data_IF_453298770544
#
_entry.id   IF_453298770544
#
_cell.length_a   1.000
_cell.length_b   1.000
_cell.length_c   1.000
_cell.angle_alpha   90.00
_cell.angle_beta   90.00
_cell.angle_gamma   90.00
#
_symmetry.space_group_name_H-M   'P 1'
#
loop_
_entity.id
_entity.type
_entity.pdbx_description
1 polymer ?
#
# COMPACT_ATOMS: atom_id res chain seq x y z
N UNK A 1 -0.45 -28.50 -2.33
CA UNK A 1 -1.98 -27.68 -2.21
C UNK A 1 -2.06 -26.57 -3.80
N UNK A 2 -3.01 -26.70 -4.49
CA UNK A 2 -3.11 -26.09 -5.51
C UNK A 2 -4.59 -25.43 -5.61
N UNK A 3 -5.11 -24.18 -5.93
CA UNK A 3 -6.02 -23.70 -6.23
C UNK A 3 -6.51 -24.00 -7.28
N UNK A 4 -8.66 -23.95 -7.64
CA UNK A 4 -8.99 -24.10 -8.81
C UNK A 4 -8.44 -23.77 -9.97
N UNK A 5 -8.01 -22.53 -9.96
CA UNK A 5 -6.79 -21.86 -11.11
C UNK A 5 -5.46 -23.03 -11.97
N UNK A 6 -4.91 -24.08 -10.54
CA UNK A 6 -3.36 -24.39 -11.22
C UNK A 6 -2.50 -23.79 -10.12
N UNK A 7 -2.70 -22.53 -9.80
CA UNK A 7 -2.01 -21.93 -8.37
C UNK A 7 -1.43 -22.62 -7.70
N UNK A 8 -0.33 -22.98 -7.68
CA UNK A 8 0.49 -23.67 -6.49
C UNK A 8 0.85 -23.07 -5.06
N UNK A 9 -0.27 -23.41 -3.90
CA UNK A 9 -0.01 -22.59 -2.73
C UNK A 9 0.82 -23.05 -1.55
N UNK A 10 1.71 -24.11 -2.55
CA UNK A 10 2.70 -24.77 -1.61
C UNK A 10 2.44 -26.07 -1.40
N UNK A 11 2.91 -26.57 -0.08
CA UNK A 11 2.79 -28.21 0.62
C UNK A 11 2.37 -28.06 1.64
N UNK A 12 1.20 -29.06 1.83
CA UNK A 12 0.88 -29.42 3.38
C UNK A 12 1.81 -30.15 4.12
N UNK A 13 2.15 -29.79 5.45
CA UNK A 13 2.57 -30.02 6.03
C UNK A 13 2.02 -30.59 7.50
N UNK A 14 1.01 -30.38 8.02
CA UNK A 14 0.07 -31.02 9.10
C UNK A 14 -1.60 -30.45 9.14
N UNK A 15 -2.20 -30.85 10.21
CA UNK A 15 -3.77 -30.59 10.25
C UNK A 15 -3.68 -30.14 11.39
N UNK A 16 -4.87 -29.54 11.70
CA UNK A 16 -5.25 -29.49 13.08
C UNK A 16 -6.54 -29.93 13.29
N UNK A 17 -6.98 -31.00 14.69
CA UNK A 17 -8.40 -31.63 14.61
C UNK A 17 -8.47 -30.60 15.39
N UNK A 18 -10.10 -30.51 15.91
CA UNK A 18 -11.03 -30.25 16.48
C UNK A 18 -11.16 -31.22 17.55
N UNK A 19 -10.59 -31.00 18.78
CA UNK A 19 -10.36 -32.18 19.67
C UNK A 19 -11.82 -32.85 20.39
N UNK A 20 -13.16 -32.06 20.17
CA UNK A 20 -14.35 -32.44 20.97
C UNK A 20 -14.93 -33.21 19.51
N UNK A 21 -15.12 -32.97 18.63
CA UNK A 21 -15.13 -33.73 16.88
C UNK A 21 -14.37 -34.51 16.60
N UNK A 22 -13.35 -34.51 16.65
CA UNK A 22 -12.38 -35.15 16.21
C UNK A 22 -12.39 -34.81 14.66
N UNK A 23 -12.70 -34.03 13.91
CA UNK A 23 -12.94 -33.35 12.45
C UNK A 23 -11.43 -32.38 12.18
N UNK A 24 -11.28 -32.55 10.73
CA UNK A 24 -10.27 -31.70 10.67
C UNK A 24 -10.67 -30.11 10.69
N UNK A 25 -9.92 -29.28 11.41
CA UNK A 25 -10.49 -27.77 11.52
C UNK A 25 -9.58 -26.88 10.79
N UNK A 26 -8.17 -27.20 10.34
CA UNK A 26 -7.40 -26.22 9.60
C UNK A 26 -6.31 -27.09 8.96
N UNK A 27 -5.73 -26.80 7.81
CA UNK A 27 -4.35 -27.25 7.38
C UNK A 27 -3.17 -26.42 7.35
N UNK A 28 -2.18 -26.75 8.01
CA UNK A 28 -1.07 -26.03 7.88
C UNK A 28 -0.34 -26.11 6.61
N UNK A 29 -0.02 -24.91 5.71
CA UNK A 29 1.35 -25.03 4.47
C UNK A 29 2.24 -24.48 4.55
N UNK A 30 3.06 -24.98 4.24
CA UNK A 30 4.56 -24.04 3.78
C UNK A 30 4.79 -24.17 2.22
N UNK A 31 5.95 -22.80 2.07
CA UNK A 31 6.14 -22.57 1.07
C UNK A 31 7.14 -23.53 -0.05
N UNK A 32 7.71 -24.28 0.71
CA UNK A 32 8.57 -25.10 0.53
C UNK A 32 8.87 -26.53 0.93
N UNK A 33 8.41 -27.36 0.10
CA UNK A 33 8.29 -28.55 1.05
C UNK A 33 9.33 -29.87 1.30
N UNK A 34 9.96 -29.95 1.92
CA UNK A 34 10.76 -30.80 2.96
C UNK A 34 10.17 -30.73 4.12
N UNK A 35 9.47 -31.92 4.54
CA UNK A 35 9.23 -32.11 5.69
C UNK A 35 10.60 -31.81 7.01
N UNK A 36 11.35 -32.57 6.59
CA UNK A 36 12.78 -32.31 7.21
C UNK A 36 13.52 -30.58 7.56
N UNK A 37 13.21 -29.99 7.27
CA UNK A 37 13.03 -28.15 7.04
C UNK A 37 12.69 -27.99 8.84
N UNK A 38 13.08 -27.39 9.67
CA UNK A 38 12.47 -26.69 10.80
C UNK A 38 11.12 -25.52 10.19
N UNK A 39 10.11 -25.47 10.72
CA UNK A 39 9.36 -24.02 10.87
C UNK A 39 9.92 -22.83 10.69
N UNK A 40 11.07 -23.01 11.62
CA UNK A 40 11.78 -22.03 12.03
C UNK A 40 12.42 -21.19 10.47
N UNK A 41 12.49 -22.26 9.61
CA UNK A 41 13.19 -21.40 8.00
C UNK A 41 12.50 -21.20 7.37
N UNK A 42 11.07 -21.40 7.28
CA UNK A 42 10.51 -21.33 6.12
C UNK A 42 8.84 -20.87 6.60
N UNK A 43 7.99 -20.19 6.41
CA UNK A 43 6.69 -19.73 6.45
C UNK A 43 6.11 -20.64 6.35
N UNK A 44 5.03 -20.45 7.64
CA UNK A 44 4.17 -21.54 7.50
C UNK A 44 2.70 -21.03 7.54
N UNK A 45 1.77 -21.41 7.10
CA UNK A 45 0.41 -20.52 6.64
C UNK A 45 -0.43 -21.58 6.80
N UNK A 46 -1.83 -21.29 7.55
CA UNK A 46 -2.84 -22.14 8.05
C UNK A 46 -4.25 -21.49 7.02
N UNK A 47 -5.04 -22.63 6.67
CA UNK A 47 -5.83 -22.36 6.25
C UNK A 47 -7.03 -23.39 6.59
N UNK A 48 -8.45 -22.68 6.59
CA UNK A 48 -9.72 -23.37 6.86
C UNK A 48 -9.62 -24.76 6.20
N UNK A 49 -10.33 -25.97 6.61
CA UNK A 49 -10.88 -27.19 5.58
C UNK A 49 -11.96 -26.78 5.10
N UNK A 50 -12.23 -25.73 5.06
CA UNK A 50 -13.61 -25.44 4.08
C UNK A 50 -13.47 -24.56 3.01
N UNK A 51 -11.88 -24.47 2.79
CA UNK A 51 -11.26 -23.92 1.45
C UNK A 51 -10.82 -24.95 0.54
N UNK A 52 -11.29 -26.62 0.78
CA UNK A 52 -10.99 -27.20 0.02
C UNK A 52 -12.26 -27.51 -0.73
N UNK A 53 -11.83 -28.02 -2.13
CA UNK A 53 -13.10 -27.99 -2.77
C UNK A 53 -12.78 -29.91 -2.80
N UNK A 54 -11.96 -29.87 -3.24
CA UNK A 54 -11.55 -31.70 -3.53
C UNK A 54 -9.91 -32.19 -3.00
N UNK A 55 -9.97 -33.37 -2.51
CA UNK A 55 -8.77 -33.80 -2.01
C UNK A 55 -8.36 -35.06 -3.46
N UNK A 56 -7.40 -34.86 -4.20
CA UNK A 56 -6.82 -35.98 -4.89
C UNK A 56 -6.08 -36.65 -4.55
N UNK A 57 -4.90 -37.61 -4.94
CA UNK A 57 -4.28 -38.44 -3.90
C UNK A 57 -3.16 -38.05 -3.64
N UNK A 58 -2.41 -36.96 -4.42
CA UNK A 58 -1.43 -35.99 -4.39
C UNK A 58 -1.06 -34.77 -4.08
N UNK A 59 -2.86 -34.20 -3.93
CA UNK A 59 -3.03 -32.78 -4.05
C UNK A 59 -3.86 -32.70 -3.58
N UNK A 60 -4.16 -31.54 -2.63
CA UNK A 60 -5.69 -30.56 -2.15
C UNK A 60 -5.90 -29.50 -3.55
N UNK A 61 -7.38 -29.06 -3.54
CA UNK A 61 -7.82 -28.55 -4.84
C UNK A 61 -8.39 -27.45 -3.45
N UNK A 62 -7.99 -26.26 -3.60
CA UNK A 62 -8.73 -25.05 -3.14
C UNK A 62 -9.18 -24.23 -3.71
N UNK A 63 -10.42 -23.40 -3.08
CA UNK A 63 -11.35 -22.44 -4.04
C UNK A 63 -10.15 -21.31 -4.28
N UNK A 64 -10.41 -20.50 -5.31
CA UNK A 64 -9.56 -18.98 -5.92
C UNK A 64 -9.59 -18.12 -4.80
N UNK A 65 -8.69 -17.73 -4.70
CA UNK A 65 -8.54 -16.44 -3.75
C UNK A 65 -8.22 -17.16 -2.24
N UNK A 66 -7.97 -18.46 -1.85
CA UNK A 66 -7.87 -19.36 -0.57
C UNK A 66 -6.35 -18.74 -0.03
N UNK A 67 -5.52 -17.93 -1.40
CA UNK A 67 -4.38 -17.11 -0.62
C UNK A 67 -4.46 -15.94 -0.02
N UNK A 68 -5.75 -15.65 -0.50
CA UNK A 68 -6.05 -14.26 0.68
C UNK A 68 -6.42 -14.68 2.02
N UNK A 69 -6.99 -15.49 2.36
CA UNK A 69 -7.68 -16.43 3.67
C UNK A 69 -6.44 -17.55 4.49
N UNK A 70 -5.40 -17.12 3.67
CA UNK A 70 -4.15 -17.64 4.58
C UNK A 70 -3.42 -16.94 5.86
N UNK A 71 -4.02 -17.50 7.10
CA UNK A 71 -3.61 -17.01 8.17
C UNK A 71 -1.67 -17.59 8.63
N UNK A 72 -0.63 -16.38 8.57
CA UNK A 72 0.71 -16.54 8.56
C UNK A 72 1.11 -17.28 10.01
N UNK A 73 1.02 -18.23 10.44
CA UNK A 73 1.64 -18.59 11.73
C UNK A 73 2.91 -18.47 12.09
N UNK A 74 4.31 -18.48 11.13
CA UNK A 74 5.33 -18.11 11.26
C UNK A 74 5.94 -17.39 10.21
N UNK A 75 7.02 -16.57 10.60
CA UNK A 75 8.04 -16.28 9.68
C UNK A 75 9.51 -16.99 9.40
N UNK A 76 9.56 -17.51 8.61
CA UNK A 76 10.87 -18.22 7.76
C UNK A 76 12.10 -17.27 8.44
N UNK A 77 13.07 -17.56 8.55
CA UNK A 77 14.86 -17.30 8.50
C UNK A 77 14.98 -16.66 7.25
N UNK A 78 14.82 -17.77 6.39
CA UNK A 78 14.68 -17.49 4.63
C UNK A 78 14.33 -16.50 3.96
N UNK A 79 12.60 -16.23 4.58
CA UNK A 79 12.25 -14.71 4.17
C UNK A 79 12.79 -13.53 4.93
N UNK A 80 13.53 -13.54 5.70
CA UNK A 80 14.01 -12.62 6.28
C UNK A 80 14.91 -12.00 5.69
N UNK A 81 15.61 -13.10 5.02
CA UNK A 81 16.76 -12.66 4.02
C UNK A 81 16.52 -12.63 2.52
N UNK A 82 15.00 -11.90 2.13
CA UNK A 82 14.55 -12.08 0.94
C UNK A 82 14.64 -13.50 0.22
N UNK A 83 14.30 -14.81 0.60
CA UNK A 83 14.54 -15.76 -0.13
C UNK A 83 13.36 -16.97 0.18
N UNK A 84 12.60 -17.14 -0.64
CA UNK A 84 11.15 -18.24 -0.22
C UNK A 84 10.35 -17.80 0.02
N UNK A 85 9.93 -16.36 -0.30
CA UNK A 85 8.51 -15.67 -0.22
C UNK A 85 7.31 -16.31 -1.19
N UNK A 86 6.34 -16.50 -0.75
CA UNK A 86 6.13 -17.54 -1.94
C UNK A 86 5.47 -16.39 -2.66
N UNK A 87 5.26 -16.61 -4.48
CA UNK A 87 4.46 -15.96 -5.29
C UNK A 87 3.23 -15.38 -4.77
N UNK A 88 2.79 -16.04 -4.68
CA UNK A 88 1.36 -15.80 -3.82
C UNK A 88 1.03 -14.20 -3.28
N UNK A 89 2.23 -14.66 -2.08
CA UNK A 89 2.09 -13.17 -1.13
C UNK A 89 3.53 -11.90 -1.70
N UNK A 90 3.66 -12.17 -2.95
CA UNK A 90 4.24 -11.12 -3.42
C UNK A 90 3.17 -10.01 -4.37
N UNK A 91 2.08 -10.50 -4.53
CA UNK A 91 1.16 -9.63 -5.11
C UNK A 91 0.56 -8.80 -3.99
N UNK A 92 0.27 -9.29 -2.49
CA UNK A 92 -0.04 -8.78 -1.71
C UNK A 92 0.58 -7.15 -1.12
N UNK A 93 1.87 -7.32 -1.34
CA UNK A 93 2.80 -6.15 -1.04
C UNK A 93 3.23 -5.04 -1.97
N UNK A 94 2.94 -5.62 -3.39
CA UNK A 94 3.29 -5.34 -4.95
C UNK A 94 1.44 -4.25 -5.03
N UNK A 95 0.58 -4.20 -3.98
CA UNK A 95 0.01 -3.81 -4.21
C UNK A 95 0.11 -1.73 -3.49
N UNK A 96 1.01 -2.14 -2.79
CA UNK A 96 1.51 -0.83 -2.14
C UNK A 96 1.98 -0.12 -2.78
N UNK A 97 2.97 -1.14 -3.37
CA UNK A 97 4.23 -0.33 -3.66
C UNK A 97 3.88 0.08 -5.83
N UNK A 98 3.70 1.24 -5.95
CA UNK A 98 3.35 1.23 -7.46
C UNK A 98 4.43 0.15 -8.61
N UNK A 99 4.16 -0.89 -9.68
CA UNK A 99 4.77 -1.40 -10.09
C UNK A 99 6.17 -0.85 -10.53
N UNK A 100 7.22 -0.90 -10.33
CA UNK A 100 8.73 -0.70 -10.67
C UNK A 100 8.44 -0.70 -12.36
N UNK A 101 8.35 -0.46 -13.19
CA UNK A 101 8.28 -0.78 -14.17
C UNK A 101 10.05 -1.77 -15.09
N UNK A 102 10.11 -2.15 -15.32
CA UNK A 102 11.81 -2.28 -15.83
C UNK A 102 12.42 -1.44 -16.80
N UNK A 103 13.64 -1.03 -16.51
CA UNK A 103 14.32 -0.13 -16.96
C UNK A 103 14.04 0.49 -18.24
N UNK A 104 13.30 -0.67 -19.42
CA UNK A 104 13.24 -0.66 -20.62
C UNK A 104 12.00 -0.39 -20.70
N UNK A 105 11.64 0.14 -19.95
CA UNK A 105 9.87 0.38 -20.36
C UNK A 105 9.69 1.73 -19.77
N UNK A 106 10.51 2.10 -19.26
CA UNK A 106 10.40 3.53 -18.66
C UNK A 106 10.42 4.73 -20.03
N UNK A 107 9.71 5.47 -20.09
CA UNK A 107 9.79 6.65 -21.13
C UNK A 107 10.44 7.85 -20.80
N UNK A 108 10.93 8.03 -21.60
CA UNK A 108 12.17 8.74 -21.29
C UNK A 108 11.54 10.45 -21.30
N UNK A 109 11.79 11.29 -20.26
CA UNK A 109 11.16 12.73 -19.77
C UNK A 109 11.27 13.33 -21.23
N UNK A 110 9.79 13.39 -21.32
CA UNK A 110 9.17 13.87 -22.81
C UNK A 110 10.00 15.45 -23.29
N UNK A 111 10.43 15.74 -24.18
CA UNK A 111 10.83 16.78 -24.58
C UNK A 111 9.84 18.04 -24.17
N UNK A 112 10.17 19.14 -23.15
CA UNK A 112 9.27 20.29 -22.94
C UNK A 112 9.11 21.05 -24.75
N UNK A 113 7.69 20.99 -25.08
CA UNK A 113 7.35 21.67 -26.27
C UNK A 113 7.23 23.57 -25.59
N UNK A 114 8.01 24.25 -26.11
CA UNK A 114 7.99 25.42 -25.70
C UNK A 114 7.05 26.20 -26.67
N UNK A 115 6.04 26.60 -26.16
CA UNK A 115 5.21 27.30 -27.11
C UNK A 115 5.99 28.48 -27.29
N UNK A 116 5.45 28.99 -28.83
CA UNK A 116 6.36 30.24 -29.09
C UNK A 116 5.49 31.49 -28.40
N UNK A 117 6.73 32.22 -28.24
CA UNK A 117 6.61 33.54 -27.04
C UNK A 117 5.63 34.35 -28.10
N UNK A 118 4.20 34.73 -28.20
CA UNK A 118 3.65 35.97 -28.70
C UNK A 118 4.43 37.39 -28.01
N UNK A 119 5.10 38.11 -28.53
CA UNK A 119 5.49 39.19 -28.23
C UNK A 119 3.95 39.95 -28.25
N UNK A 120 3.91 40.51 -26.52
CA UNK A 120 2.67 41.32 -26.98
C UNK A 120 3.14 42.50 -27.16
N UNK A 121 2.97 43.20 -28.34
CA UNK A 121 2.71 44.67 -28.44
C UNK A 121 2.43 45.56 -27.36
N UNK A 122 3.56 46.22 -26.55
CA UNK A 122 3.46 47.66 -26.06
C UNK A 122 2.20 48.56 -26.37
N UNK A 123 0.84 48.99 -25.25
CA UNK A 123 0.01 49.54 -25.84
C UNK A 123 1.15 51.26 -25.58
N UNK A 124 0.12 51.97 -26.75
CA UNK A 124 0.57 53.32 -26.66
C UNK A 124 0.61 54.10 -25.37
N UNK A 125 1.68 54.24 -24.44
CA UNK A 125 1.15 55.08 -23.37
C UNK A 125 0.51 56.45 -23.77
N UNK A 126 -0.96 56.97 -22.94
CA UNK A 126 -1.11 58.10 -23.31
C UNK A 126 -0.74 58.85 -22.26
N UNK A 127 -0.03 59.59 -22.51
CA UNK A 127 0.93 60.85 -21.45
C UNK A 127 -0.36 61.26 -20.86
N UNK A 128 -0.28 61.07 -19.80
CA UNK A 128 -0.87 61.38 -18.31
C UNK A 128 -0.06 63.33 -18.35
N UNK A 129 -1.02 64.16 -18.35
CA UNK A 129 -0.61 65.84 -18.67
C UNK A 129 -0.65 65.34 -17.13
N UNK A 130 0.37 65.71 -16.66
CA UNK A 130 0.66 66.18 -15.10
C UNK A 130 -0.09 67.06 -14.88
N UNK A 131 -1.33 67.05 -13.61
CA UNK A 131 -1.91 68.39 -13.03
C UNK A 131 -1.38 68.44 -11.75
N UNK A 132 -1.20 69.41 -11.86
CA UNK A 132 -0.17 70.12 -10.63
C UNK A 132 -0.25 70.25 -9.47
N UNK A 133 -2.34 69.65 -8.85
CA UNK A 133 -2.70 70.33 -7.85
C UNK A 133 -2.77 68.92 -6.70
N UNK A 134 -2.62 67.85 -7.10
CA UNK A 134 -2.69 66.76 -6.30
C UNK A 134 -1.58 66.54 -4.81
N UNK A 135 -0.91 67.56 -4.68
CA UNK A 135 0.07 66.66 -3.54
C UNK A 135 -0.88 66.71 -2.37
N UNK A 136 -0.64 65.74 -1.81
CA UNK A 136 -1.17 65.32 -0.72
C UNK A 136 -0.45 64.63 0.45
N UNK A 137 0.70 64.63 1.44
CA UNK A 137 1.04 64.49 1.93
C UNK A 137 1.38 62.82 2.16
N UNK A 138 2.39 61.90 1.92
CA UNK A 138 2.59 61.04 2.65
C UNK A 138 2.82 60.24 3.77
N UNK A 139 1.48 59.70 4.35
CA UNK A 139 2.13 59.15 5.92
C UNK A 139 2.44 57.21 5.69
N UNK A 140 3.39 56.78 6.45
CA UNK A 140 3.13 55.15 5.91
C UNK A 140 1.86 55.17 7.17
N UNK A 141 1.39 53.53 6.72
CA UNK A 141 0.58 53.16 7.11
C UNK A 141 1.24 52.17 8.75
N UNK A 142 0.57 52.25 9.43
CA UNK A 142 1.46 51.48 11.03
C UNK A 142 0.98 50.15 10.48
N UNK A 143 1.75 49.12 10.94
CA UNK A 143 2.23 47.70 10.79
C UNK A 143 0.90 46.88 11.75
N UNK A 144 0.52 45.61 11.45
CA UNK A 144 -0.48 45.02 11.70
C UNK A 144 -0.17 44.31 13.23
N UNK A 145 -0.52 44.60 14.14
CA UNK A 145 -0.52 44.08 15.47
C UNK A 145 -1.58 42.79 15.76
N UNK A 146 -0.26 41.75 15.56
CA UNK A 146 -0.86 40.21 15.70
C UNK A 146 -1.73 39.98 16.84
N UNK A 147 -2.89 39.02 16.72
CA UNK A 147 -3.42 38.68 17.66
C UNK A 147 -3.05 37.21 18.48
N UNK A 148 -2.92 36.83 19.49
CA UNK A 148 -2.77 36.17 20.34
C UNK A 148 -4.44 34.60 20.54
N UNK A 149 -3.83 33.42 20.32
CA UNK A 149 -5.29 32.62 20.48
C UNK A 149 -5.50 32.58 21.61
N UNK A 150 -7.11 32.51 22.24
CA UNK A 150 -7.71 32.38 23.59
C UNK A 150 -7.76 31.50 23.93
N UNK A 151 -7.59 31.72 25.42
CA UNK A 151 -7.61 30.30 26.08
C UNK A 151 -8.90 30.10 26.58
N UNK A 152 -8.73 28.31 26.57
CA UNK A 152 -10.21 27.97 27.56
C UNK A 152 -10.51 28.12 28.29
N UNK A 153 -12.02 28.60 29.31
CA UNK A 153 -12.19 28.44 30.55
C UNK A 153 -13.94 27.64 30.18
N UNK A 154 -13.87 26.51 30.92
CA UNK A 154 -15.18 25.78 30.86
C UNK A 154 -15.93 25.90 32.16
N UNK A 155 -17.17 26.31 32.07
CA UNK A 155 -18.26 26.56 32.55
C UNK A 155 -18.61 26.07 33.85
N UNK A 156 -18.97 26.70 34.60
CA UNK A 156 -19.24 25.97 36.41
C UNK A 156 -19.97 25.24 36.22
N UNK A 157 -20.08 24.88 38.05
CA UNK A 157 -21.09 23.73 38.63
C UNK A 157 -22.12 24.45 38.57
N UNK A 158 -23.73 23.66 38.78
CA UNK A 158 -24.58 24.08 39.13
C UNK A 158 -25.00 22.68 39.92
N UNK A 159 -25.65 22.97 41.50
CA UNK A 159 -26.47 22.15 42.24
C UNK A 159 -27.57 21.05 41.90
#
# INVERSE_FOLDING_TARGET
>A
MVTETGEPLGRVRDFQFDLATGKVSSIIIASLGLPQIPDQLISTYELSIDEVVSSGPNRLIVFEGAEERLNQLSVGLLERLGIGRPSWERMEEDLYYPPTTRPENQLGSGIPVRPPVQVRQPEPVLEERWNEDDWQDSRPAPLPVGKWPPTLSRAGIRR
#
